data_IF_901392190098
#
_entry.id   IF_901392190098
#
_cell.length_a   1.000
_cell.length_b   1.000
_cell.length_c   1.000
_cell.angle_alpha   90.00
_cell.angle_beta   90.00
_cell.angle_gamma   90.00
#
_symmetry.space_group_name_H-M   'P 1'
#
loop_
_entity.id
_entity.type
_entity.pdbx_description
1 polymer ?
#
# COMPACT_ATOMS: atom_id res chain seq x y z
N UNK A 1 1.73 -43.60 11.55
CA UNK A 1 0.93 -42.09 11.77
C UNK A 1 -0.42 -43.10 11.78
N UNK A 2 -0.70 -42.69 12.50
CA UNK A 2 -2.16 -43.63 12.38
C UNK A 2 -3.49 -42.20 12.14
N UNK A 3 -4.20 -42.73 11.09
CA UNK A 3 -4.80 -41.80 10.22
C UNK A 3 -5.35 -40.80 11.05
N UNK A 4 -6.00 -40.42 12.26
CA UNK A 4 -6.38 -39.48 12.95
C UNK A 4 -5.66 -38.47 13.18
N UNK A 5 -4.04 -38.99 13.42
CA UNK A 5 -3.06 -38.15 13.25
C UNK A 5 -3.03 -37.34 12.26
N UNK A 6 -2.65 -37.49 11.07
CA UNK A 6 -2.68 -37.18 9.83
C UNK A 6 -3.92 -35.96 9.40
N UNK A 7 -5.17 -36.69 10.10
CA UNK A 7 -6.27 -35.76 9.81
C UNK A 7 -6.24 -34.63 10.51
N UNK A 8 -5.80 -34.82 12.09
CA UNK A 8 -5.77 -33.84 12.47
C UNK A 8 -4.72 -32.69 11.93
N UNK A 9 -3.82 -33.06 11.64
CA UNK A 9 -2.13 -31.81 11.13
C UNK A 9 -2.81 -31.21 9.98
N UNK A 10 -3.65 -31.84 8.91
CA UNK A 10 -4.49 -31.51 8.28
C UNK A 10 -5.52 -30.33 8.43
N UNK A 11 -6.46 -30.46 9.31
CA UNK A 11 -7.46 -29.83 9.42
C UNK A 11 -7.05 -28.56 10.30
N UNK A 12 -5.36 -28.83 10.83
CA UNK A 12 -4.93 -27.83 12.10
C UNK A 12 -4.54 -26.28 10.17
N UNK A 13 -3.87 -27.19 9.45
CA UNK A 13 -3.03 -26.19 8.44
C UNK A 13 -3.96 -25.67 7.97
N UNK A 14 -5.57 -26.29 7.38
CA UNK A 14 -6.39 -26.08 6.51
C UNK A 14 -7.42 -24.69 7.45
N UNK A 15 -7.76 -24.65 8.84
CA UNK A 15 -7.82 -23.79 9.91
C UNK A 15 -6.76 -22.49 9.67
N UNK A 16 -5.28 -22.83 9.67
CA UNK A 16 -4.21 -22.02 10.00
C UNK A 16 -4.53 -21.06 8.89
N UNK A 17 -4.74 -21.56 7.51
CA UNK A 17 -4.97 -21.33 6.17
C UNK A 17 -5.96 -20.27 6.03
N UNK A 18 -7.04 -20.75 6.42
CA UNK A 18 -8.43 -19.86 6.00
C UNK A 18 -8.01 -18.48 7.79
N UNK A 19 -7.60 -18.90 8.23
CA UNK A 19 -7.47 -17.40 9.03
C UNK A 19 -6.38 -16.39 8.73
N UNK A 20 -5.23 -16.71 8.06
CA UNK A 20 -4.75 -16.07 7.45
C UNK A 20 -5.07 -15.40 6.04
N UNK A 21 -6.09 -16.33 5.44
CA UNK A 21 -6.63 -15.33 3.94
C UNK A 21 -7.99 -14.76 4.63
N UNK A 22 -8.64 -14.79 5.97
CA UNK A 22 -9.66 -14.36 6.13
C UNK A 22 -9.09 -12.96 6.74
N UNK A 23 -7.86 -12.92 7.78
CA UNK A 23 -7.07 -11.14 8.04
C UNK A 23 -6.72 -10.69 6.96
N UNK A 24 -6.24 -11.33 5.56
CA UNK A 24 -5.76 -10.94 4.62
C UNK A 24 -6.89 -9.74 4.00
N UNK A 25 -8.12 -10.77 3.57
CA UNK A 25 -9.22 -10.40 3.06
C UNK A 25 -10.01 -9.20 4.54
N UNK A 26 -9.89 -8.90 5.11
CA UNK A 26 -10.28 -8.35 6.17
C UNK A 26 -9.50 -7.22 5.89
N UNK A 27 -8.30 -7.05 6.28
CA UNK A 27 -7.56 -6.17 5.98
C UNK A 27 -7.62 -5.03 4.87
N UNK A 28 -7.61 -5.77 3.71
CA UNK A 28 -7.55 -5.47 2.54
C UNK A 28 -9.27 -4.78 2.20
N UNK A 29 -10.51 -5.15 3.08
CA UNK A 29 -11.69 -4.61 2.99
C UNK A 29 -11.72 -3.39 3.75
N UNK A 30 -11.03 -3.21 5.13
CA UNK A 30 -11.21 -2.33 5.80
C UNK A 30 -10.14 -1.02 5.46
N UNK A 31 -9.07 -1.07 4.52
CA UNK A 31 -8.36 -0.62 4.13
C UNK A 31 -8.82 0.41 2.80
N UNK A 32 -9.33 -0.67 2.17
CA UNK A 32 -10.54 0.02 1.07
C UNK A 32 -11.22 0.76 1.63
N UNK A 33 -12.23 0.36 2.50
CA UNK A 33 -13.21 1.45 3.03
C UNK A 33 -13.17 2.43 3.65
N UNK A 34 -11.97 2.78 4.35
CA UNK A 34 -11.10 3.70 4.92
C UNK A 34 -10.48 4.27 3.86
N UNK A 35 -10.44 4.20 2.79
CA UNK A 35 -9.59 4.82 1.90
C UNK A 35 -8.27 5.10 2.16
N UNK A 36 -7.39 4.06 2.82
CA UNK A 36 -6.13 4.32 3.62
C UNK A 36 -5.59 3.46 3.87
N UNK A 37 -4.33 3.18 4.11
CA UNK A 37 -3.03 2.33 4.53
C UNK A 37 -2.74 1.36 3.12
N UNK A 38 -2.69 0.36 3.63
CA UNK A 38 -1.27 -0.42 2.27
C UNK A 38 -2.30 -1.29 2.12
N UNK A 39 -3.25 -1.99 2.10
CA UNK A 39 -3.54 -3.29 1.84
C UNK A 39 -5.26 -2.94 0.88
N UNK A 40 -5.42 -1.99 0.90
CA UNK A 40 -6.33 -1.57 0.31
C UNK A 40 -6.24 -1.74 -1.36
N UNK A 41 -7.49 -1.35 -2.10
CA UNK A 41 -7.79 -1.03 -3.61
C UNK A 41 -8.05 0.26 -4.00
N UNK A 42 -7.66 1.07 -4.19
CA UNK A 42 -8.19 2.37 -4.94
C UNK A 42 -8.09 2.60 -6.77
N UNK A 43 -9.72 2.58 -6.93
CA UNK A 43 -10.52 2.57 -8.05
C UNK A 43 -10.69 3.74 -9.07
N UNK A 44 -10.39 4.68 -8.13
CA UNK A 44 -10.51 5.84 -8.16
C UNK A 44 -9.24 6.92 -8.65
N UNK A 45 -9.63 8.17 -9.82
CA UNK A 45 -8.23 8.47 -9.90
C UNK A 45 -8.30 9.99 -8.85
N UNK A 46 -7.04 10.21 -8.51
CA UNK A 46 -6.31 11.06 -7.73
C UNK A 46 -5.83 11.95 -7.94
N UNK A 47 -5.84 13.65 -7.52
CA UNK A 47 -4.94 14.18 -8.15
C UNK A 47 -3.53 14.64 -7.25
N UNK A 48 -2.63 15.05 -7.48
CA UNK A 48 -1.69 15.32 -7.09
C UNK A 48 -1.91 16.86 -5.66
N UNK A 49 -2.08 16.32 -4.51
CA UNK A 49 -1.84 17.20 -3.20
C UNK A 49 -1.30 18.30 -3.09
N UNK A 50 -0.46 18.37 -4.06
CA UNK A 50 0.69 19.44 -4.01
C UNK A 50 -0.03 20.88 -4.65
N UNK A 51 -0.51 20.26 -6.16
CA UNK A 51 -0.44 21.04 -7.12
C UNK A 51 -1.95 21.30 -8.15
N UNK A 52 -2.51 20.23 -7.69
CA UNK A 52 -3.85 19.28 -8.30
C UNK A 52 -3.72 18.53 -9.61
N UNK A 53 -2.49 18.51 -10.55
CA UNK A 53 -2.36 17.51 -11.22
C UNK A 53 -2.85 16.61 -11.17
N UNK A 54 -4.07 15.76 -12.68
CA UNK A 54 -3.93 14.57 -12.43
C UNK A 54 -3.47 14.03 -12.23
N UNK A 55 -3.14 12.69 -11.59
CA UNK A 55 -2.54 11.32 -11.51
C UNK A 55 -2.39 10.68 -13.09
N UNK A 56 -1.26 10.36 -13.54
CA UNK A 56 -0.62 9.97 -15.04
C UNK A 56 -2.14 8.07 -14.55
N UNK A 57 -2.60 8.18 -15.99
CA UNK A 57 -3.37 7.03 -16.28
C UNK A 57 -2.96 5.71 -15.98
N UNK A 58 -1.96 5.80 -16.57
CA UNK A 58 -0.77 4.24 -16.64
C UNK A 58 0.34 4.96 -15.38
N UNK A 59 0.31 4.41 -14.52
CA UNK A 59 1.05 4.26 -13.24
C UNK A 59 2.30 3.58 -13.76
N UNK A 60 3.36 4.70 -13.34
CA UNK A 60 4.87 4.65 -13.35
C UNK A 60 5.52 4.75 -11.94
N UNK A 61 6.24 3.67 -11.16
CA UNK A 61 6.69 3.40 -10.16
C UNK A 61 7.95 4.27 -10.10
N UNK A 62 8.35 5.19 -9.39
CA UNK A 62 10.04 5.81 -9.48
C UNK A 62 10.67 5.43 -8.04
N UNK A 63 10.14 4.04 -7.03
CA UNK A 63 10.56 4.02 -6.20
C UNK A 63 10.47 2.70 -5.71
N UNK A 64 10.74 1.71 -4.62
CA UNK A 64 10.18 0.71 -4.33
C UNK A 64 8.67 0.82 -3.82
N UNK A 65 8.12 1.63 -2.75
CA UNK A 65 7.37 1.94 -2.15
C UNK A 65 6.08 1.75 -2.78
N UNK A 66 6.11 2.87 -3.85
CA UNK A 66 5.32 3.42 -5.08
C UNK A 66 4.78 1.65 -5.92
N UNK A 67 6.16 0.71 -5.74
CA UNK A 67 5.80 -0.43 -6.41
C UNK A 67 4.81 -1.32 -5.21
N UNK A 68 5.32 -1.36 -4.38
CA UNK A 68 5.15 -2.37 -3.30
C UNK A 68 3.68 -2.20 -3.07
N UNK A 69 3.03 -0.69 -2.68
CA UNK A 69 1.73 0.12 -2.49
C UNK A 69 1.21 0.82 -3.03
N UNK A 70 1.62 1.16 -4.35
CA UNK A 70 0.89 2.15 -4.81
C UNK A 70 1.59 3.55 -5.02
N UNK A 71 1.16 4.17 -5.83
CA UNK A 71 1.06 6.11 -5.64
C UNK A 71 1.75 6.17 -6.86
N UNK A 72 2.30 7.36 -6.98
CA UNK A 72 3.48 7.83 -8.00
C UNK A 72 3.67 9.74 -7.60
N UNK A 73 4.74 9.62 -8.43
CA UNK A 73 5.64 10.40 -7.84
C UNK A 73 4.65 12.15 -9.14
N UNK A 74 4.34 13.30 -9.14
CA UNK A 74 4.10 14.04 -9.85
C UNK A 74 4.94 14.59 -11.03
N UNK A 75 4.90 14.53 -12.15
CA UNK A 75 6.05 14.82 -12.82
C UNK A 75 6.09 16.29 -13.16
N UNK A 76 5.19 17.28 -12.70
CA UNK A 76 4.83 18.62 -12.69
C UNK A 76 5.53 19.13 -11.43
N UNK A 77 5.46 18.67 -10.54
CA UNK A 77 6.04 19.58 -9.16
C UNK A 77 6.94 18.21 -8.54
N UNK A 78 7.25 17.08 -8.57
CA UNK A 78 7.83 16.47 -8.06
C UNK A 78 7.72 15.75 -6.44
N UNK A 79 6.21 16.43 -6.49
CA UNK A 79 5.36 15.22 -4.97
C UNK A 79 5.42 13.91 -5.22
N UNK A 80 5.91 13.01 -3.96
CA UNK A 80 5.57 11.45 -4.13
C UNK A 80 4.02 11.69 -3.20
N UNK A 81 2.86 10.92 -3.69
CA UNK A 81 1.68 10.35 -3.16
C UNK A 81 1.20 9.48 -3.05
N UNK A 82 0.47 8.99 -2.04
CA UNK A 82 -0.05 7.36 -1.87
C UNK A 82 -1.06 6.73 -3.19
N UNK A 83 -1.29 5.82 -3.30
CA UNK A 83 -3.00 5.50 -4.09
C UNK A 83 -4.25 6.26 -3.21
N UNK A 84 -3.96 6.69 -2.78
CA UNK A 84 -5.54 8.06 -2.02
C UNK A 84 -4.94 9.25 -2.06
N UNK A 85 -4.12 9.24 -2.84
CA UNK A 85 -3.80 11.22 -2.51
C UNK A 85 -3.16 11.98 -1.78
N UNK A 86 -2.27 11.35 -0.99
CA UNK A 86 -2.20 11.62 0.20
C UNK A 86 -0.67 11.71 -0.10
N UNK A 87 -0.16 13.02 0.62
CA UNK A 87 1.42 13.58 0.75
C UNK A 87 2.07 12.30 1.15
N UNK A 88 3.20 11.94 0.62
CA UNK A 88 4.45 11.07 1.29
C UNK A 88 5.98 11.86 1.60
N UNK A 89 6.35 12.24 0.18
CA UNK A 89 7.21 13.48 0.05
C UNK A 89 7.16 14.64 -1.02
N UNK A 90 7.79 15.68 -0.90
CA UNK A 90 7.53 16.49 -1.62
C UNK A 90 8.61 16.98 -1.68
N UNK A 91 9.26 18.15 -3.04
CA UNK A 91 10.14 19.06 -2.95
C UNK A 91 10.75 19.80 -2.07
N UNK A 92 9.51 20.10 -0.89
CA UNK A 92 9.65 21.52 0.39
C UNK A 92 10.30 20.50 1.46
N UNK A 93 9.88 18.94 1.06
CA UNK A 93 10.35 18.49 2.28
C UNK A 93 12.32 18.27 2.56
N UNK A 94 12.87 19.57 2.95
CA UNK A 94 14.36 19.80 2.84
C UNK A 94 14.91 18.15 3.77
N UNK A 95 15.27 17.73 3.10
CA UNK A 95 16.71 16.71 4.23
C UNK A 95 17.68 17.61 4.34
N UNK A 96 16.99 17.27 6.01
CA UNK A 96 18.12 17.91 7.26
C UNK A 96 19.25 17.92 7.06
N UNK A 97 20.15 18.67 6.74
CA UNK A 97 21.30 18.63 5.98
C UNK A 97 21.83 19.86 7.20
N UNK A 98 21.52 19.96 8.44
CA UNK A 98 22.72 20.05 9.21
C UNK A 98 22.60 19.94 10.54
N UNK A 99 23.57 18.81 10.40
CA UNK A 99 24.49 19.21 12.37
C UNK A 99 25.59 17.56 12.19
N UNK A 100 26.66 18.26 12.23
CA UNK A 100 27.52 19.43 12.36
C UNK A 100 29.21 18.77 12.70
N UNK A 101 29.91 19.69 12.36
CA UNK A 101 31.22 19.49 13.17
C UNK A 101 32.10 18.93 11.85
#
# INVERSE_FOLDING_TARGET
>A
MDDDGAMIVVAALAIGMVLVLGIGVFLVVRDTVRKRGRWGINLQPVQCPACGTPAPVIRRPRNWRQFLWGGCTCDECGTEYDKWGQKVRGPDDEPNTAAGG
#
